data_IF_461995883825
#
_entry.id   IF_461995883825
#
_cell.length_a   1.000
_cell.length_b   1.000
_cell.length_c   1.000
_cell.angle_alpha   90.00
_cell.angle_beta   90.00
_cell.angle_gamma   90.00
#
_symmetry.space_group_name_H-M   'P 1'
#
loop_
_entity.id
_entity.type
_entity.pdbx_description
1 polymer ?
#
# COMPACT_ATOMS: atom_id res chain seq x y z
N UNK A 1 -28.44 34.10 41.55
CA UNK A 1 -28.46 35.18 40.12
C UNK A 1 -26.76 34.85 39.41
N UNK A 2 -25.15 34.92 40.36
CA UNK A 2 -24.34 35.01 40.03
C UNK A 2 -23.76 33.59 39.77
N UNK A 3 -24.53 32.23 40.16
CA UNK A 3 -24.26 31.16 39.60
C UNK A 3 -24.30 31.23 38.02
N UNK A 4 -25.39 31.72 37.29
CA UNK A 4 -25.88 31.60 35.83
C UNK A 4 -25.02 32.40 35.19
N UNK A 5 -24.70 33.86 35.47
CA UNK A 5 -23.67 34.45 34.93
C UNK A 5 -22.58 33.95 35.06
N UNK A 6 -21.60 33.17 35.90
CA UNK A 6 -20.65 31.76 35.71
C UNK A 6 -20.60 31.14 34.47
N UNK A 7 -21.54 30.67 35.05
CA UNK A 7 -22.16 29.46 33.47
C UNK A 7 -22.13 29.66 31.66
N UNK A 8 -23.15 31.54 31.88
CA UNK A 8 -22.82 31.72 30.56
C UNK A 8 -21.60 32.36 30.18
N UNK A 9 -20.96 32.78 31.14
CA UNK A 9 -19.21 33.30 30.67
C UNK A 9 -18.33 31.94 30.15
N UNK A 10 -18.38 31.05 31.25
CA UNK A 10 -18.19 29.70 31.27
C UNK A 10 -18.32 29.42 29.68
N UNK A 11 -19.32 29.31 29.21
CA UNK A 11 -20.20 28.71 28.20
C UNK A 11 -19.57 29.51 27.11
N UNK A 12 -19.42 30.94 27.21
CA UNK A 12 -19.40 32.21 25.89
C UNK A 12 -17.80 31.94 25.49
N UNK A 13 -17.00 31.81 26.89
CA UNK A 13 -15.26 31.09 27.08
C UNK A 13 -15.07 30.04 26.53
N UNK A 14 -16.12 29.04 26.62
CA UNK A 14 -15.73 27.68 26.17
C UNK A 14 -16.13 28.07 24.17
N UNK A 15 -17.34 28.43 24.04
CA UNK A 15 -17.66 28.76 23.07
C UNK A 15 -16.28 29.80 22.13
N UNK A 16 -15.65 30.71 22.48
CA UNK A 16 -15.00 31.64 22.36
C UNK A 16 -13.05 31.14 22.11
N UNK A 17 -13.01 30.06 23.44
CA UNK A 17 -11.95 29.31 23.39
C UNK A 17 -12.15 28.40 22.20
N UNK A 18 -12.95 27.70 21.78
CA UNK A 18 -13.00 27.23 20.63
C UNK A 18 -12.24 27.47 19.25
N UNK A 19 -11.54 28.37 19.14
CA UNK A 19 -10.53 28.87 18.52
C UNK A 19 -9.34 27.86 19.17
N UNK A 20 -9.80 26.56 19.17
CA UNK A 20 -8.94 25.55 19.63
C UNK A 20 -7.92 25.86 18.01
N UNK A 21 -6.66 25.81 17.34
CA UNK A 21 -5.99 25.53 16.75
C UNK A 21 -6.17 23.91 16.11
N UNK A 22 -7.20 23.53 15.48
CA UNK A 22 -7.70 22.31 14.92
C UNK A 22 -6.86 22.38 13.45
N UNK A 23 -5.99 21.06 13.87
CA UNK A 23 -4.73 20.88 12.66
C UNK A 23 -5.73 21.28 11.65
N UNK A 24 -5.23 21.32 10.35
CA UNK A 24 -6.28 21.65 8.90
C UNK A 24 -6.56 20.29 8.61
N UNK A 25 -7.55 20.30 7.80
CA UNK A 25 -8.08 18.59 7.92
C UNK A 25 -9.10 18.84 6.48
N UNK A 26 -8.76 18.18 5.70
CA UNK A 26 -9.72 17.88 4.38
C UNK A 26 -10.94 17.12 4.93
N UNK A 27 -11.81 17.50 3.69
CA UNK A 27 -13.28 17.03 4.29
C UNK A 27 -13.01 15.51 3.88
N UNK A 28 -14.07 14.34 5.19
CA UNK A 28 -13.76 13.01 5.61
C UNK A 28 -14.19 12.30 4.06
N UNK A 29 -15.02 13.28 3.00
CA UNK A 29 -15.53 12.68 1.74
C UNK A 29 -15.52 13.63 1.18
N UNK A 30 -14.54 13.03 -0.14
CA UNK A 30 -13.95 14.22 -1.09
C UNK A 30 -13.87 13.41 -2.44
N UNK A 31 -13.86 13.96 -3.33
CA UNK A 31 -13.31 14.27 -4.60
C UNK A 31 -12.25 14.81 -5.45
N UNK A 32 -11.06 14.60 -5.87
CA UNK A 32 -10.54 16.00 -5.76
C UNK A 32 -8.89 15.27 -7.09
N UNK A 33 -8.48 16.60 -7.19
CA UNK A 33 -7.05 16.43 -8.31
C UNK A 33 -6.11 17.12 -7.82
N UNK A 34 -5.09 16.68 -7.63
CA UNK A 34 -3.76 17.52 -6.94
C UNK A 34 -3.20 18.28 -8.46
N UNK A 35 -3.28 17.81 -9.28
CA UNK A 35 -2.51 17.86 -10.42
C UNK A 35 -3.09 18.10 -11.98
N UNK A 36 -4.09 18.63 -11.82
CA UNK A 36 -5.06 19.51 -12.65
C UNK A 36 -5.72 18.64 -13.60
N UNK A 37 -6.06 17.81 -12.87
CA UNK A 37 -6.90 16.98 -13.75
C UNK A 37 -6.36 15.03 -13.83
N UNK A 38 -4.79 15.08 -14.05
CA UNK A 38 -4.22 13.72 -14.30
C UNK A 38 -4.29 12.74 -13.45
N UNK A 39 -4.57 12.86 -11.94
CA UNK A 39 -4.96 11.86 -10.93
C UNK A 39 -6.34 12.79 -10.38
N UNK A 40 -7.18 11.59 -10.17
CA UNK A 40 -8.47 11.32 -9.75
C UNK A 40 -8.35 11.03 -8.68
N UNK A 41 -8.20 11.46 -7.55
CA UNK A 41 -8.07 10.57 -5.87
C UNK A 41 -10.01 10.84 -5.43
N UNK A 42 -10.50 9.84 -4.95
CA UNK A 42 -11.74 9.92 -4.14
C UNK A 42 -11.39 9.37 -2.55
N UNK A 43 -12.10 10.08 -1.41
CA UNK A 43 -11.72 9.79 -0.39
C UNK A 43 -13.05 9.50 0.12
N UNK A 44 -13.53 8.45 1.03
CA UNK A 44 -14.64 7.91 1.67
C UNK A 44 -14.00 7.55 3.14
N UNK A 45 -13.55 8.54 4.03
CA UNK A 45 -13.01 7.98 5.19
C UNK A 45 -14.33 7.16 6.35
N UNK A 46 -15.38 7.55 5.84
CA UNK A 46 -16.43 7.07 6.50
C UNK A 46 -16.55 5.48 6.44
N UNK A 47 -16.61 5.33 5.16
CA UNK A 47 -16.65 4.02 4.77
C UNK A 47 -15.58 2.96 4.80
N UNK A 48 -14.07 4.00 4.86
CA UNK A 48 -12.81 3.56 5.24
C UNK A 48 -12.90 2.65 3.65
N UNK A 49 -12.87 3.64 2.65
CA UNK A 49 -12.85 3.47 1.51
C UNK A 49 -11.75 4.27 0.20
N UNK A 50 -11.29 4.08 -0.71
CA UNK A 50 -10.40 5.09 -1.10
C UNK A 50 -9.51 4.68 -2.58
N UNK A 51 -9.94 5.43 -3.33
CA UNK A 51 -9.95 5.40 -4.79
C UNK A 51 -8.85 6.43 -5.64
N UNK A 52 -7.89 5.94 -6.39
CA UNK A 52 -7.15 6.83 -7.03
C UNK A 52 -6.72 6.03 -8.69
N UNK A 53 -6.42 7.56 -9.84
CA UNK A 53 -6.86 6.54 -11.10
C UNK A 53 -5.70 7.98 -11.46
N UNK A 54 -4.61 7.41 -12.29
CA UNK A 54 -3.98 8.40 -13.34
C UNK A 54 -4.13 8.26 -14.53
N UNK A 55 -5.28 7.79 -15.27
CA UNK A 55 -5.46 7.21 -16.60
C UNK A 55 -5.31 6.08 -16.87
N UNK A 56 -4.16 5.77 -16.38
CA UNK A 56 -3.06 4.64 -17.32
C UNK A 56 -3.01 3.56 -15.73
N UNK A 57 -3.30 4.06 -14.35
CA UNK A 57 -2.84 3.06 -12.93
C UNK A 57 -3.95 3.37 -12.11
N UNK A 58 -5.15 2.44 -11.61
CA UNK A 58 -6.23 2.87 -11.35
C UNK A 58 -5.80 1.88 -9.37
N UNK A 59 -5.84 2.59 -8.76
CA UNK A 59 -5.70 1.62 -7.25
C UNK A 59 -7.10 2.16 -6.93
N UNK A 60 -7.30 0.83 -5.85
CA UNK A 60 -8.46 1.15 -4.59
C UNK A 60 -7.56 0.32 -3.45
N UNK A 61 -8.27 1.32 -2.57
CA UNK A 61 -8.00 0.21 -0.96
C UNK A 61 -9.58 0.34 -0.37
N UNK A 62 -9.57 -0.72 0.62
CA UNK A 62 -10.82 -0.95 1.50
C UNK A 62 -10.79 -2.24 2.59
N UNK A 63 -11.46 -1.79 3.31
CA UNK A 63 -11.48 -3.19 4.31
C UNK A 63 -12.44 -4.16 3.90
N UNK A 64 -13.46 -3.89 3.73
CA UNK A 64 -14.62 -5.07 2.90
C UNK A 64 -14.10 -5.09 1.35
N UNK A 65 -12.82 -5.27 1.04
CA UNK A 65 -12.72 -5.86 -0.62
C UNK A 65 -13.85 -6.71 -1.19
N UNK A 66 -14.62 -5.96 -1.98
CA UNK A 66 -15.92 -6.52 -2.96
C UNK A 66 -15.37 -8.25 -3.44
N UNK A 67 -15.85 -9.34 -3.48
CA UNK A 67 -15.39 -10.21 -4.51
C UNK A 67 -13.99 -10.83 -3.82
N UNK A 68 -13.92 -10.73 -2.36
CA UNK A 68 -12.65 -11.53 -2.29
C UNK A 68 -13.21 -12.74 -1.71
N UNK A 69 -12.18 -13.89 -1.63
CA UNK A 69 -12.65 -15.33 -1.62
C UNK A 69 -12.96 -15.08 -0.26
N UNK A 70 -14.48 -16.20 0.16
CA UNK A 70 -14.50 -16.10 1.61
C UNK A 70 -12.94 -16.88 2.52
N UNK A 71 -13.30 -16.74 3.74
CA UNK A 71 -12.62 -17.08 4.66
C UNK A 71 -10.96 -16.83 4.12
N UNK A 72 -10.47 -16.28 3.05
CA UNK A 72 -9.53 -15.37 2.91
C UNK A 72 -8.95 -14.51 3.52
N UNK A 73 -7.48 -13.50 3.86
CA UNK A 73 -6.97 -12.60 4.51
C UNK A 73 -8.42 -11.01 3.89
N UNK A 74 -8.05 -11.22 2.51
CA UNK A 74 -9.10 -10.35 1.94
C UNK A 74 -9.98 -10.29 2.03
N UNK A 75 -10.85 -10.91 2.26
CA UNK A 75 -12.28 -11.10 3.34
C UNK A 75 -12.63 -10.52 4.43
N UNK A 76 -11.11 -10.19 5.24
CA UNK A 76 -11.26 -10.04 6.47
C UNK A 76 -10.51 -8.12 6.79
N UNK A 77 -9.65 -8.55 5.89
CA UNK A 77 -8.87 -7.36 6.24
C UNK A 77 -8.52 -6.17 4.87
N UNK A 78 -7.82 -5.05 5.55
CA UNK A 78 -7.75 -4.32 4.22
C UNK A 78 -7.11 -4.31 3.13
N UNK A 79 -7.13 -4.48 1.92
CA UNK A 79 -6.69 -4.61 0.43
C UNK A 79 -6.65 -3.18 -0.47
N UNK A 80 -5.19 -3.55 -0.65
CA UNK A 80 -4.69 -2.38 -1.77
C UNK A 80 -4.48 -2.85 -2.95
N UNK A 81 -5.56 -2.81 -3.62
CA UNK A 81 -5.55 -3.11 -5.27
C UNK A 81 -4.75 -2.42 -6.41
N UNK A 82 -4.15 -2.74 -7.32
CA UNK A 82 -3.56 -2.04 -8.05
C UNK A 82 -4.11 -2.79 -10.07
N UNK A 83 -4.34 -1.50 -10.49
CA UNK A 83 -4.49 -2.32 -11.81
C UNK A 83 -4.40 -1.29 -12.81
N UNK A 84 -3.28 -1.99 -13.90
CA UNK A 84 -2.75 -1.40 -14.81
C UNK A 84 -3.10 -1.18 -16.52
N UNK A 85 -3.73 -0.37 -17.04
CA UNK A 85 -4.13 -0.39 -18.60
C UNK A 85 -3.04 0.11 -19.48
N UNK A 86 -3.15 -0.64 -20.39
CA UNK A 86 -3.82 -1.24 -21.13
C UNK A 86 -3.47 -2.54 -20.74
N UNK A 87 -1.89 -3.26 -20.03
CA UNK A 87 -1.45 -4.41 -20.09
C UNK A 87 -2.56 -5.29 -19.07
N UNK A 88 -3.05 -4.77 -18.94
CA UNK A 88 -4.11 -5.94 -17.67
C UNK A 88 -3.37 -6.15 -16.75
N UNK A 89 -2.49 -5.64 -16.43
CA UNK A 89 -1.48 -6.52 -14.71
C UNK A 89 -2.55 -5.70 -13.98
N UNK A 90 -2.43 -6.78 -12.76
CA UNK A 90 -2.92 -6.38 -11.49
C UNK A 90 -2.00 -7.03 -10.58
N UNK A 91 -2.69 -6.35 -9.32
CA UNK A 91 -1.67 -6.80 -8.19
C UNK A 91 -2.36 -6.25 -6.67
N UNK A 92 -1.99 -6.88 -6.00
CA UNK A 92 -2.73 -6.49 -4.54
C UNK A 92 -1.73 -6.74 -3.39
N UNK A 93 -1.88 -6.32 -2.19
CA UNK A 93 -1.64 -6.27 -0.62
C UNK A 93 -2.75 -6.25 0.24
N UNK A 94 -2.23 -7.55 0.72
CA UNK A 94 -3.74 -6.71 2.43
C UNK A 94 -2.78 -6.97 3.37
N UNK A 95 -3.14 -5.69 4.42
CA UNK A 95 -2.73 -5.88 5.88
C UNK A 95 -3.07 -6.44 6.43
N UNK A 96 -2.34 -7.10 7.17
CA UNK A 96 -3.17 -8.02 8.14
C UNK A 96 -1.23 -8.79 8.92
N UNK A 97 -1.85 -9.24 9.99
CA UNK A 97 -0.28 -9.57 10.89
C UNK A 97 0.89 -10.34 9.97
N UNK A 98 0.79 -10.85 9.08
CA UNK A 98 1.77 -11.41 8.36
C UNK A 98 2.03 -10.70 7.01
N UNK A 99 1.56 -9.40 6.14
CA UNK A 99 1.71 -8.99 5.02
C UNK A 99 1.28 -7.37 5.11
N UNK A 100 1.37 -7.05 4.46
CA UNK A 100 1.38 -5.95 4.22
C UNK A 100 1.08 -5.05 2.64
N UNK A 101 1.95 -4.20 2.15
CA UNK A 101 1.74 -4.20 0.58
C UNK A 101 3.30 -3.72 -0.01
N UNK A 102 3.99 -3.88 -1.05
CA UNK A 102 5.43 -3.69 -1.13
C UNK A 102 5.09 -2.31 -2.48
N UNK A 103 3.86 -2.01 -2.68
CA UNK A 103 3.98 -0.55 -3.24
C UNK A 103 2.87 -0.12 -2.35
N UNK A 104 2.73 1.74 -2.44
CA UNK A 104 1.80 2.41 -1.52
C UNK A 104 0.93 3.40 -2.39
N UNK A 105 0.21 3.12 -2.90
CA UNK A 105 -0.48 4.16 -4.00
C UNK A 105 -1.80 5.27 -2.92
N UNK A 106 -1.60 5.26 -1.82
CA UNK A 106 -2.22 6.24 -1.20
C UNK A 106 -1.10 6.99 -0.19
N UNK A 107 -1.90 8.10 0.52
CA UNK A 107 -1.13 8.65 1.64
C UNK A 107 0.09 7.97 2.49
N UNK A 108 1.27 8.00 2.74
CA UNK A 108 2.15 6.52 3.74
C UNK A 108 1.97 6.84 5.34
N UNK A 109 0.96 7.57 5.21
CA UNK A 109 0.81 8.08 6.87
C UNK A 109 -0.70 7.16 7.38
N UNK A 110 -1.54 6.93 6.07
CA UNK A 110 -2.37 5.68 6.29
C UNK A 110 -2.31 4.07 7.01
N UNK A 111 -0.43 4.07 6.32
CA UNK A 111 -0.02 2.73 6.72
C UNK A 111 1.04 2.39 7.66
N UNK A 112 0.78 1.59 8.08
CA UNK A 112 1.86 0.94 9.66
C UNK A 112 2.26 -0.52 9.55
N UNK A 113 2.97 -0.60 7.83
CA UNK A 113 3.30 -2.14 7.69
C UNK A 113 2.27 -3.40 7.29
N UNK A 114 1.81 -3.93 8.61
CA UNK A 114 0.90 -4.26 8.54
C UNK A 114 -0.77 -4.11 8.99
N UNK A 115 -0.93 -2.77 9.02
CA UNK A 115 -1.97 -2.14 9.41
C UNK A 115 -2.35 -1.23 8.27
N UNK A 116 -3.44 -1.12 7.73
CA UNK A 116 -4.41 0.44 7.20
C UNK A 116 -5.05 0.98 7.67
N UNK A 117 -5.49 2.39 8.31
CA UNK A 117 -6.51 3.22 8.03
C UNK A 117 -6.77 4.27 7.35
N UNK A 118 -7.82 4.35 6.70
CA UNK A 118 -8.00 5.81 5.98
C UNK A 118 -8.41 6.97 6.63
N UNK A 119 -7.70 7.82 6.68
CA UNK A 119 -7.46 9.19 7.89
C UNK A 119 -7.41 10.74 6.78
N UNK A 120 -7.31 11.55 7.46
CA UNK A 120 -6.90 12.85 6.53
C UNK A 120 -6.15 12.27 5.37
N UNK A 121 -6.35 13.17 3.84
CA UNK A 121 -5.49 12.91 3.33
C UNK A 121 -4.15 13.52 3.19
N UNK A 122 -3.77 14.66 4.21
CA UNK A 122 -2.82 15.25 4.60
C UNK A 122 -2.35 15.17 6.22
N UNK A 123 -1.05 14.80 5.85
CA UNK A 123 -0.21 15.11 7.63
C UNK A 123 0.77 15.66 7.31
N UNK A 124 1.19 16.79 8.56
CA UNK A 124 1.66 17.87 8.24
C UNK A 124 2.73 17.41 9.36
N UNK A 125 4.31 17.72 8.99
CA UNK A 125 5.62 16.91 9.86
C UNK A 125 5.30 18.11 10.95
N UNK A 126 5.07 19.66 10.98
CA UNK A 126 5.07 20.48 11.65
C UNK A 126 3.80 20.96 12.45
N UNK A 127 4.04 21.50 13.31
CA UNK A 127 2.37 22.06 14.00
C UNK A 127 2.02 23.29 13.32
N UNK A 128 0.98 22.78 12.73
CA UNK A 128 -0.02 24.03 11.72
C UNK A 128 -0.32 25.43 12.35
N UNK A 129 -0.02 26.46 12.65
CA UNK A 129 -0.75 27.69 13.01
C UNK A 129 -1.73 28.29 11.51
N UNK A 130 -3.04 28.56 12.44
CA UNK A 130 -4.09 29.37 11.62
C UNK A 130 -3.97 30.70 11.28
N UNK A 131 -4.03 31.01 10.19
CA UNK A 131 -3.51 32.85 9.96
C UNK A 131 -4.97 33.34 10.55
N UNK A 132 -4.42 34.63 11.42
CA UNK A 132 -5.41 35.48 11.74
C UNK A 132 -5.49 36.77 10.66
N UNK A 133 -5.22 36.60 9.43
CA UNK A 133 -5.38 36.94 8.53
C UNK A 133 -7.04 37.37 7.94
N UNK A 134 -6.89 39.09 7.91
CA UNK A 134 -8.21 39.40 7.41
C UNK A 134 -8.85 38.84 5.55
N UNK A 135 -8.07 37.85 4.85
CA UNK A 135 -8.05 37.24 4.16
C UNK A 135 -9.76 37.20 4.00
N UNK A 136 -11.01 38.17 2.67
CA UNK A 136 -11.94 37.53 2.44
C UNK A 136 -12.64 36.57 1.51
N UNK A 137 -11.46 35.19 1.44
CA UNK A 137 -11.66 34.93 0.14
C UNK A 137 -10.87 33.45 0.20
N UNK A 138 -10.40 33.98 1.18
CA UNK A 138 -9.50 32.30 2.19
C UNK A 138 -8.93 32.52 3.65
N UNK A 139 -9.55 31.19 4.00
CA UNK A 139 -8.44 30.47 5.32
C UNK A 139 -6.72 29.68 4.98
N UNK A 140 -6.02 29.86 6.12
CA UNK A 140 -4.87 29.79 5.68
C UNK A 140 -3.85 29.44 6.81
N UNK A 141 -3.12 28.21 6.73
CA UNK A 141 -2.70 27.42 8.12
C UNK A 141 -1.11 27.00 7.50
N UNK A 142 0.08 27.79 8.21
CA UNK A 142 1.78 27.81 8.77
C UNK A 142 2.25 27.15 9.12
N UNK A 143 3.30 26.40 9.06
CA UNK A 143 4.18 25.54 10.20
C UNK A 143 4.57 26.77 10.77
N UNK A 144 4.91 25.86 11.84
CA UNK A 144 5.19 27.05 13.09
C UNK A 144 6.98 26.76 12.80
N UNK A 145 7.46 26.18 11.96
CA UNK A 145 8.90 26.18 11.76
C UNK A 145 8.88 26.97 10.35
N UNK A 146 10.03 27.39 10.09
CA UNK A 146 10.64 28.34 8.40
C UNK A 146 11.84 27.36 8.23
N UNK A 147 12.03 27.13 6.43
CA UNK A 147 12.96 26.48 6.13
C UNK A 147 13.27 27.95 4.97
N UNK A 148 15.00 27.57 5.19
CA UNK A 148 15.43 28.12 3.96
C UNK A 148 15.49 27.83 2.61
N UNK A 149 14.95 28.01 0.88
CA UNK A 149 15.13 27.64 -0.08
C UNK A 149 16.79 28.37 -0.59
N UNK A 150 17.23 27.40 -1.01
CA UNK A 150 18.63 27.98 -2.37
C UNK A 150 18.69 29.46 -2.49
N UNK A 151 17.96 30.30 -2.45
CA UNK A 151 17.94 31.29 -3.09
C UNK A 151 17.71 32.39 -1.41
N UNK A 152 17.94 31.43 -0.49
CA UNK A 152 18.47 32.13 0.91
C UNK A 152 17.13 32.67 1.09
N UNK A 153 15.71 32.92 0.72
CA UNK A 153 14.37 33.27 1.01
C UNK A 153 14.12 32.82 2.17
N UNK A 154 13.04 32.46 2.99
CA UNK A 154 12.81 31.53 4.10
C UNK A 154 11.25 31.83 3.90
N UNK A 155 10.49 30.75 4.19
CA UNK A 155 9.34 30.54 3.70
C UNK A 155 8.48 29.83 5.02
N UNK A 156 7.48 29.71 5.77
CA UNK A 156 7.36 28.59 6.32
C UNK A 156 7.46 27.22 5.71
N UNK A 157 7.72 26.06 6.42
CA UNK A 157 8.02 24.56 5.52
C UNK A 157 7.33 24.52 5.16
N UNK A 158 5.63 24.43 5.55
CA UNK A 158 4.45 23.37 5.31
C UNK A 158 3.29 25.11 5.41
N UNK A 159 2.50 25.29 4.19
CA UNK A 159 1.48 26.09 4.08
C UNK A 159 0.44 25.26 3.51
N UNK A 160 -1.24 25.53 3.72
CA UNK A 160 -2.08 25.28 3.25
C UNK A 160 -3.37 26.34 2.88
N UNK A 161 -3.81 26.33 2.31
CA UNK A 161 -5.16 27.35 1.64
C UNK A 161 -6.28 26.76 1.60
N UNK A 162 -7.30 26.52 1.91
CA UNK A 162 -8.72 26.42 1.99
C UNK A 162 -9.54 28.12 1.48
N UNK A 163 -10.87 27.53 0.72
CA UNK A 163 -11.82 28.75 0.83
C UNK A 163 -12.63 29.00 2.30
N UNK A 164 -12.59 30.27 2.12
CA UNK A 164 -13.23 31.01 3.04
C UNK A 164 -14.57 30.66 3.71
N UNK A 165 -13.86 29.83 5.36
CA UNK A 165 -14.84 29.46 6.34
C UNK A 165 -15.18 27.87 5.59
N UNK A 166 -14.48 27.31 4.92
CA UNK A 166 -14.87 26.08 4.58
C UNK A 166 -14.04 24.95 4.86
N UNK A 167 -14.07 23.42 4.57
CA UNK A 167 -13.05 22.82 4.74
C UNK A 167 -12.84 22.29 2.93
N UNK A 168 -12.62 23.35 2.19
CA UNK A 168 -12.11 22.71 0.43
C UNK A 168 -11.03 23.53 0.77
N UNK A 169 -10.57 22.57 0.14
CA UNK A 169 -8.57 22.90 0.31
C UNK A 169 -8.37 23.55 -1.20
N UNK A 170 -7.56 24.30 -1.87
CA UNK A 170 -7.17 25.40 -2.89
C UNK A 170 -5.85 24.78 -3.29
N UNK A 171 -4.63 25.04 -2.18
CA UNK A 171 -3.48 24.24 -2.38
C UNK A 171 -2.78 24.19 -0.94
N UNK A 172 -1.42 23.54 -1.55
CA UNK A 172 -0.35 23.07 -0.76
C UNK A 172 0.71 23.94 -1.27
N UNK A 173 1.70 24.30 -0.39
CA UNK A 173 2.76 24.67 -0.79
C UNK A 173 3.82 24.11 0.68
N UNK A 174 4.93 23.56 -0.14
CA UNK A 174 6.16 22.64 1.01
C UNK A 174 7.22 23.57 0.31
N UNK A 175 8.13 23.40 1.07
CA UNK A 175 9.49 23.95 0.91
C UNK A 175 10.16 22.03 1.03
N UNK A 176 10.73 21.81 -0.08
CA UNK A 176 11.03 19.96 -0.72
C UNK A 176 12.28 20.54 -1.43
N UNK A 177 13.13 19.45 -1.30
CA UNK A 177 14.42 18.81 -1.85
C UNK A 177 14.04 18.76 -3.20
N UNK A 178 14.44 18.83 -4.61
CA UNK A 178 14.01 18.44 -5.62
C UNK A 178 15.84 18.57 -6.59
N UNK A 179 15.86 16.93 -6.74
CA UNK A 179 17.52 17.10 -7.03
C UNK A 179 18.17 17.58 -5.63
N UNK A 180 19.32 18.27 -6.05
CA UNK A 180 20.23 19.49 -5.30
C UNK A 180 19.57 20.67 -4.69
N UNK A 181 18.10 20.50 -5.42
CA UNK A 181 17.94 22.09 -5.10
C UNK A 181 16.91 21.77 -3.66
N UNK A 182 16.70 23.09 -2.65
CA UNK A 182 15.70 23.85 -2.43
C UNK A 182 15.18 24.19 -2.44
N UNK A 183 13.86 24.00 -2.54
CA UNK A 183 12.76 25.01 -3.63
C UNK A 183 11.31 24.97 -2.65
N UNK A 184 10.55 26.05 -2.95
CA UNK A 184 9.12 25.94 -2.44
C UNK A 184 8.38 25.24 -4.01
N UNK A 185 7.37 24.65 -3.35
CA UNK A 185 6.93 24.33 -4.50
C UNK A 185 4.86 24.19 -4.18
N UNK A 186 4.29 24.39 -5.02
CA UNK A 186 3.23 24.64 -4.69
C UNK A 186 2.57 23.79 -5.56
N UNK A 187 1.20 23.18 -4.63
CA UNK A 187 0.06 22.31 -5.20
C UNK A 187 -0.74 22.47 -5.24
N UNK A 188 -1.80 22.96 -6.40
CA UNK A 188 -3.29 23.21 -6.68
C UNK A 188 -3.99 22.10 -6.68
N UNK A 189 -5.71 22.00 -5.90
CA UNK A 189 -6.23 20.76 -5.82
C UNK A 189 -7.18 21.41 -6.59
N UNK A 190 -7.74 20.72 -7.46
CA UNK A 190 -9.13 20.78 -8.24
C UNK A 190 -9.77 20.02 -7.68
N UNK A 191 -11.31 20.61 -6.85
CA UNK A 191 -12.00 19.87 -6.56
C UNK A 191 -13.39 19.28 -7.22
N UNK A 192 -13.37 18.29 -7.20
CA UNK A 192 -14.65 17.21 -8.13
C UNK A 192 -16.14 17.44 -7.22
N UNK A 193 -15.66 17.09 -5.98
CA UNK A 193 -17.04 17.14 -5.25
C UNK A 193 -16.65 16.81 -3.68
N UNK A 194 -17.56 16.91 -2.45
CA UNK A 194 -17.69 17.07 -1.21
C UNK A 194 -18.75 15.99 -0.80
N UNK A 195 -18.48 15.92 0.18
CA UNK A 195 -19.70 14.81 0.92
C UNK A 195 -19.44 13.11 -0.03
N UNK A 196 -20.14 12.20 0.58
CA UNK A 196 -20.05 10.37 -0.21
C UNK A 196 -19.63 10.42 -1.41
N UNK A 197 -18.83 10.01 -1.89
CA UNK A 197 -18.38 10.14 -3.16
C UNK A 197 -19.27 8.93 -4.04
N UNK A 198 -19.19 9.32 -5.40
CA UNK A 198 -19.75 8.66 -6.24
C UNK A 198 -19.11 6.66 -6.21
N UNK A 199 -20.55 5.56 -6.06
CA UNK A 199 -20.43 4.41 -6.34
C UNK A 199 -19.56 4.33 -7.25
N UNK A 200 -19.34 5.07 -8.56
CA UNK A 200 -18.52 4.19 -10.41
C UNK A 200 -17.35 4.47 -9.43
N UNK A 201 -16.56 5.34 -8.53
CA UNK A 201 -15.46 5.14 -8.15
C UNK A 201 -14.73 3.59 -7.58
N UNK A 202 -15.68 2.94 -7.26
CA UNK A 202 -15.84 1.86 -6.33
C UNK A 202 -16.77 0.39 -7.42
N UNK A 203 -16.96 0.82 -8.13
CA UNK A 203 -17.77 -0.28 -8.95
C UNK A 203 -16.80 -0.88 -9.81
N UNK A 204 -15.75 0.35 -9.88
CA UNK A 204 -15.16 -0.41 -11.53
C UNK A 204 -13.97 -1.33 -10.70
N UNK A 205 -14.28 -2.04 -9.54
CA UNK A 205 -13.09 -3.04 -9.44
C UNK A 205 -13.57 -4.47 -10.45
N UNK A 206 -12.56 -5.09 -10.24
CA UNK A 206 -12.43 -6.10 -11.46
C UNK A 206 -13.39 -7.25 -10.40
N UNK A 207 -14.44 -8.21 -10.97
CA UNK A 207 -14.95 -8.59 -10.17
C UNK A 207 -14.04 -10.19 -9.84
N UNK A 208 -13.37 -10.31 -11.21
CA UNK A 208 -12.44 -11.46 -11.15
C UNK A 208 -11.12 -11.07 -10.25
N UNK A 209 -10.58 -10.05 -9.59
CA UNK A 209 -8.83 -9.74 -9.34
C UNK A 209 -8.37 -10.55 -7.98
N UNK A 210 -9.54 -10.97 -7.47
CA UNK A 210 -9.07 -11.98 -6.34
C UNK A 210 -8.60 -13.30 -6.83
N UNK A 211 -8.48 -13.63 -7.99
CA UNK A 211 -8.46 -15.10 -8.87
C UNK A 211 -7.11 -14.15 -9.87
N UNK A 212 -7.03 -13.29 -10.74
CA UNK A 212 -6.05 -12.81 -11.81
C UNK A 212 -4.92 -11.67 -11.01
N UNK A 213 -5.29 -11.47 -10.03
CA UNK A 213 -4.61 -10.40 -9.76
C UNK A 213 -3.12 -11.10 -9.13
N UNK A 214 -1.71 -10.77 -8.91
CA UNK A 214 -0.89 -11.28 -8.38
C UNK A 214 -1.05 -10.92 -7.00
N UNK A 215 -0.79 -11.78 -5.96
CA UNK A 215 -0.81 -11.13 -4.36
C UNK A 215 0.51 -10.95 -4.34
N UNK A 216 1.74 -9.51 -4.19
CA UNK A 216 2.26 -9.79 -3.99
C UNK A 216 3.21 -9.78 -2.72
N UNK A 217 2.76 -10.28 -1.90
CA UNK A 217 3.04 -11.04 -0.12
C UNK A 217 3.24 -11.97 -0.69
N UNK A 218 2.70 -13.32 -1.24
CA UNK A 218 3.29 -14.76 -1.22
C UNK A 218 4.07 -14.95 -1.92
N UNK A 219 4.89 -15.56 -1.37
CA UNK A 219 6.39 -15.58 -2.12
C UNK A 219 6.92 -16.76 -1.76
N UNK A 220 7.95 -17.68 -2.30
CA UNK A 220 9.00 -18.58 -1.76
C UNK A 220 10.44 -17.71 -1.13
N UNK A 221 10.98 -18.10 -0.42
CA UNK A 221 12.42 -18.34 -0.26
C UNK A 221 13.02 -19.23 -0.03
N UNK A 222 14.59 -19.35 -0.63
CA UNK A 222 15.39 -20.33 -0.94
C UNK A 222 16.53 -19.98 -0.43
N UNK A 223 17.64 -20.70 0.10
CA UNK A 223 19.08 -20.59 0.36
C UNK A 223 20.15 -22.05 0.31
N UNK A 224 20.95 -21.63 -0.42
CA UNK A 224 21.47 -21.18 -1.05
C UNK A 224 20.83 -20.71 -2.65
N UNK A 225 20.89 -19.23 -2.87
CA UNK A 225 20.06 -19.24 -4.12
C UNK A 225 20.38 -20.02 -5.66
N UNK A 226 21.88 -19.78 -5.45
CA UNK A 226 22.72 -20.27 -6.76
C UNK A 226 24.13 -21.58 -6.53
N UNK A 227 23.22 -22.81 -6.00
CA UNK A 227 23.97 -23.36 -5.09
C UNK A 227 25.26 -24.11 -7.06
N UNK A 228 26.47 -24.63 -6.59
CA UNK A 228 27.16 -24.90 -7.55
C UNK A 228 27.11 -26.90 -6.80
N UNK A 229 26.68 -27.75 -8.24
CA UNK A 229 27.02 -29.28 -7.63
C UNK A 229 27.83 -29.74 -8.68
N UNK A 230 28.85 -30.36 -7.97
CA UNK A 230 29.69 -31.32 -9.15
C UNK A 230 29.46 -32.39 -9.37
N UNK A 231 29.52 -33.24 -10.31
CA UNK A 231 28.67 -34.59 -11.05
C UNK A 231 28.62 -35.05 -9.62
N UNK A 232 27.51 -36.40 -9.20
CA UNK A 232 27.56 -37.54 -8.18
C UNK A 232 27.70 -36.73 -6.80
N UNK A 233 28.19 -35.53 -6.52
CA UNK A 233 27.70 -35.15 -5.36
C UNK A 233 25.79 -33.85 -5.11
N UNK A 234 25.94 -34.01 -3.91
CA UNK A 234 24.81 -33.47 -3.42
C UNK A 234 24.51 -31.85 -2.98
N UNK A 235 23.75 -31.09 -2.47
CA UNK A 235 23.80 -29.39 -1.99
C UNK A 235 22.29 -29.85 -1.08
N UNK A 236 22.14 -29.16 0.02
CA UNK A 236 20.82 -28.83 0.35
C UNK A 236 20.74 -27.57 0.11
N UNK A 237 19.50 -27.36 -0.36
CA UNK A 237 18.44 -25.73 -0.58
C UNK A 237 17.17 -25.96 1.01
N UNK A 238 18.21 -24.45 1.35
CA UNK A 238 16.56 -24.43 2.64
C UNK A 238 15.51 -23.71 1.64
N UNK A 239 14.41 -24.13 1.69
CA UNK A 239 12.78 -23.49 1.46
C UNK A 239 11.81 -22.82 2.14
N UNK A 240 11.37 -21.90 2.40
CA UNK A 240 10.30 -21.49 3.20
C UNK A 240 9.19 -20.64 2.47
N UNK A 241 8.26 -20.07 3.02
CA UNK A 241 7.78 -19.38 2.46
C UNK A 241 7.95 -18.04 3.76
N UNK A 242 7.32 -16.58 2.62
CA UNK A 242 7.55 -15.45 3.39
C UNK A 242 5.98 -14.73 4.15
N UNK A 243 5.03 -15.37 3.18
CA UNK A 243 4.23 -15.16 4.50
C UNK A 243 3.15 -16.80 3.98
N UNK A 244 1.97 -17.00 4.93
CA UNK A 244 1.33 -18.36 5.05
C UNK A 244 0.60 -18.29 3.82
N UNK A 245 0.30 -19.77 3.27
CA UNK A 245 -0.77 -19.72 2.06
C UNK A 245 -2.47 -19.28 2.54
N UNK A 246 -2.99 -18.65 1.96
CA UNK A 246 -4.14 -18.69 2.20
C UNK A 246 -4.98 -19.84 2.23
N UNK A 247 -6.05 -19.83 2.83
CA UNK A 247 -7.21 -20.77 3.35
C UNK A 247 -8.16 -20.29 2.28
N UNK A 248 -8.31 -21.46 0.89
CA UNK A 248 -9.49 -21.36 0.51
C UNK A 248 -9.98 -22.84 0.59
N UNK A 249 -11.19 -22.43 0.59
CA UNK A 249 -12.36 -23.46 0.81
C UNK A 249 -12.00 -24.60 2.42
N UNK A 250 -11.39 -23.78 3.05
CA UNK A 250 -11.01 -24.48 4.09
C UNK A 250 -9.41 -24.85 4.33
N UNK A 251 -8.79 -24.95 3.06
CA UNK A 251 -7.78 -25.93 3.00
C UNK A 251 -6.48 -24.41 2.96
N UNK A 252 -5.68 -24.34 3.64
CA UNK A 252 -4.29 -23.43 4.11
C UNK A 252 -3.19 -23.98 3.47
N UNK A 253 -3.17 -25.32 2.66
CA UNK A 253 -2.02 -25.97 2.15
C UNK A 253 -1.49 -25.54 0.91
N UNK A 254 -0.03 -25.34 0.32
CA UNK A 254 0.28 -25.24 -0.39
C UNK A 254 1.41 -26.57 -1.08
N UNK A 255 1.15 -26.99 -2.24
CA UNK A 255 2.53 -28.35 -2.40
C UNK A 255 3.03 -27.52 -3.49
N UNK A 256 4.76 -27.69 -3.08
CA UNK A 256 5.31 -26.75 -3.99
C UNK A 256 6.23 -28.35 -4.69
N UNK A 257 6.02 -28.23 -6.31
CA UNK A 257 7.38 -29.45 -6.64
C UNK A 257 8.18 -28.17 -7.85
N UNK A 258 8.84 -28.84 -8.09
CA UNK A 258 10.21 -28.79 -9.39
C UNK A 258 10.26 -29.31 -10.84
N UNK A 259 10.41 -28.58 -11.53
CA UNK A 259 10.70 -28.78 -12.75
C UNK A 259 11.88 -28.14 -13.10
N UNK A 260 12.99 -28.49 -14.10
CA UNK A 260 14.28 -28.49 -14.48
C UNK A 260 13.65 -27.50 -16.18
N UNK A 261 14.22 -27.03 -16.32
CA UNK A 261 14.00 -26.08 -17.79
C UNK A 261 15.15 -26.34 -18.70
N UNK A 262 16.07 -26.37 -18.22
CA UNK A 262 17.25 -26.88 -19.16
C UNK A 262 17.71 -27.96 -19.50
N UNK A 263 18.55 -28.27 -18.53
CA UNK A 263 18.63 -30.33 -18.52
C UNK A 263 17.45 -30.86 -17.30
N UNK A 264 16.81 -31.54 -18.57
CA UNK A 264 15.43 -32.03 -17.55
C UNK A 264 15.70 -33.55 -16.67
N UNK A 265 17.00 -34.03 -17.24
CA UNK A 265 17.71 -35.27 -16.25
C UNK A 265 19.17 -35.31 -15.72
N UNK A 266 19.18 -34.09 -15.70
CA UNK A 266 20.67 -33.99 -15.01
C UNK A 266 20.39 -33.72 -13.77
N UNK A 267 19.51 -33.43 -12.47
CA UNK A 267 19.25 -33.33 -11.54
C UNK A 267 18.50 -34.21 -11.32
N UNK A 268 18.16 -34.91 -9.90
CA UNK A 268 16.98 -35.76 -9.22
C UNK A 268 17.05 -34.62 -7.60
N UNK A 269 16.17 -34.59 -6.96
CA UNK A 269 15.84 -34.08 -5.65
C UNK A 269 14.72 -34.68 -4.90
N UNK A 270 15.51 -34.51 -3.86
CA UNK A 270 14.58 -35.01 -2.92
C UNK A 270 14.12 -34.28 -1.06
N UNK A 271 12.82 -33.77 -0.65
CA UNK A 271 11.76 -34.84 -1.08
C UNK A 271 11.29 -34.03 -2.77
N UNK A 272 10.51 -35.41 -3.46
CA UNK A 272 9.70 -34.73 -4.59
C UNK A 272 8.89 -33.64 -4.93
N UNK A 273 8.13 -33.62 -3.30
CA UNK A 273 7.46 -31.82 -3.17
C UNK A 273 7.67 -31.58 -1.56
N UNK A 274 7.63 -30.22 -1.66
CA UNK A 274 7.34 -29.45 -0.08
C UNK A 274 5.74 -29.45 0.19
N UNK A 275 5.49 -29.24 1.04
CA UNK A 275 3.84 -29.37 2.02
C UNK A 275 4.15 -27.86 3.21
N UNK A 276 3.45 -26.65 2.82
CA UNK A 276 3.53 -25.63 3.62
C UNK A 276 1.95 -25.78 3.57
N UNK A 277 1.72 -25.18 5.00
CA UNK A 277 0.72 -24.31 5.78
C UNK A 277 0.71 -23.14 6.78
N UNK A 278 -0.65 -22.55 7.07
CA UNK A 278 -0.08 -21.87 8.12
C UNK A 278 0.93 -22.01 9.29
N UNK A 279 0.70 -22.75 9.79
CA UNK A 279 1.42 -23.56 10.52
C UNK A 279 3.28 -23.75 10.68
N UNK A 280 3.61 -24.22 9.63
CA UNK A 280 5.07 -24.78 9.21
C UNK A 280 5.42 -23.21 7.86
N UNK A 281 4.68 -22.24 7.36
CA UNK A 281 5.28 -21.64 6.40
C UNK A 281 6.25 -21.16 6.44
N UNK A 282 6.96 -20.84 8.24
CA UNK A 282 8.86 -20.23 8.51
C UNK A 282 9.31 -21.39 8.42
N UNK A 283 8.89 -22.19 8.53
CA UNK A 283 9.47 -23.80 9.15
C UNK A 283 10.22 -23.89 7.61
N UNK A 284 11.63 -23.72 7.48
CA UNK A 284 13.04 -23.94 6.58
C UNK A 284 12.48 -25.61 6.17
N UNK A 285 12.54 -25.95 5.34
CA UNK A 285 12.47 -27.32 5.07
C UNK A 285 13.69 -27.64 3.91
N UNK A 286 14.46 -28.79 3.91
CA UNK A 286 15.27 -28.96 3.10
C UNK A 286 14.89 -29.87 1.99
N UNK A 287 15.47 -29.02 0.68
CA UNK A 287 15.36 -29.80 -0.82
C UNK A 287 16.59 -30.22 -0.90
N UNK A 288 17.12 -31.50 -0.95
CA UNK A 288 18.46 -32.18 -1.16
C UNK A 288 17.97 -32.07 -2.44
N UNK A 289 19.17 -31.79 -3.39
CA UNK A 289 19.44 -31.69 -4.96
C UNK A 289 20.04 -32.63 -5.35
N UNK A 290 20.58 -33.16 -6.21
CA UNK A 290 22.01 -34.02 -6.82
C UNK A 290 21.72 -34.03 -8.36
N UNK A 291 23.49 -33.77 -8.95
CA UNK A 291 23.39 -34.03 -9.89
C UNK A 291 24.03 -35.27 -10.53
N UNK A 292 23.16 -35.73 -11.59
CA UNK A 292 23.27 -37.27 -12.05
C UNK A 292 23.74 -37.37 -13.54
N UNK A 293 24.07 -36.06 -13.98
CA UNK A 293 24.74 -36.06 -15.61
C UNK A 293 25.32 -34.99 -15.86
N UNK A 294 26.44 -34.83 -16.40
CA UNK A 294 26.86 -33.55 -17.07
C UNK A 294 25.97 -32.00 -17.46
N UNK A 295 25.69 -31.14 -17.49
CA UNK A 295 24.81 -29.91 -18.25
C UNK A 295 25.18 -29.16 -18.08
N UNK A 296 24.73 -28.21 -18.99
CA UNK A 296 24.77 -26.89 -18.35
C UNK A 296 23.84 -25.72 -17.38
N UNK A 297 24.12 -24.72 -16.71
CA UNK A 297 23.45 -24.46 -16.06
C UNK A 297 21.98 -24.07 -16.41
N UNK A 298 21.09 -24.74 -14.54
CA UNK A 298 19.57 -24.85 -14.40
C UNK A 298 18.97 -24.09 -13.85
N UNK A 299 18.11 -23.78 -14.52
CA UNK A 299 17.13 -23.27 -13.68
C UNK A 299 15.87 -24.70 -13.32
N UNK A 300 15.89 -24.62 -11.70
CA UNK A 300 14.64 -25.24 -11.03
C UNK A 300 13.39 -24.84 -10.16
N UNK A 301 12.62 -24.54 -11.61
CA UNK A 301 12.02 -23.50 -11.66
C UNK A 301 10.20 -24.35 -10.64
N UNK A 302 9.67 -23.77 -9.44
CA UNK A 302 8.59 -24.25 -8.52
C UNK A 302 7.51 -24.47 -9.45
N UNK A 303 6.33 -25.16 -8.85
CA UNK A 303 5.39 -25.52 -9.43
C UNK A 303 4.40 -25.45 -7.87
N UNK A 304 3.98 -24.62 -7.88
CA UNK A 304 2.60 -24.24 -7.06
C UNK A 304 1.57 -24.78 -7.14
N UNK A 305 0.74 -25.34 -6.44
CA UNK A 305 -0.58 -26.21 -6.07
C UNK A 305 -1.23 -25.50 -4.70
N UNK A 306 -2.13 -24.75 -4.81
CA UNK A 306 -2.89 -24.21 -3.58
C UNK A 306 -2.53 -22.90 -2.87
N UNK A 307 -3.20 -22.94 -2.14
CA UNK A 307 -3.09 -21.68 -0.88
C UNK A 307 -2.72 -20.06 -1.64
N UNK A 308 -3.77 -19.74 -2.77
CA UNK A 308 -3.35 -18.89 -3.75
C UNK A 308 -1.89 -18.76 -4.14
N UNK A 309 -0.79 -19.54 -3.91
CA UNK A 309 0.04 -19.29 -4.92
C UNK A 309 0.09 -20.17 -6.53
N UNK A 310 -0.99 -20.76 -6.59
CA UNK A 310 -1.34 -20.73 -7.77
C UNK A 310 -1.52 -19.65 -8.93
N UNK A 311 -1.44 -18.45 -8.26
CA UNK A 311 -1.17 -17.14 -8.96
C UNK A 311 0.09 -16.56 -8.89
N UNK A 312 1.13 -17.25 -8.38
CA UNK A 312 2.52 -16.29 -7.98
C UNK A 312 3.58 -16.87 -9.67
N UNK A 313 4.12 -15.72 -9.81
CA UNK A 313 4.98 -16.26 -11.03
C UNK A 313 6.22 -16.70 -10.64
N UNK A 314 6.02 -18.61 -10.77
CA UNK A 314 7.03 -19.18 -10.62
C UNK A 314 8.90 -18.66 -10.89
N UNK A 315 8.76 -18.45 -12.10
CA UNK A 315 9.79 -17.64 -12.86
C UNK A 315 10.51 -17.06 -11.76
N UNK A 316 10.49 -16.07 -11.22
CA UNK A 316 11.14 -15.17 -10.16
C UNK A 316 11.75 -15.66 -8.78
N UNK A 317 11.10 -17.22 -8.82
CA UNK A 317 11.59 -18.44 -7.49
C UNK A 317 12.24 -19.13 -7.74
N UNK A 318 12.72 -19.44 -8.78
CA UNK A 318 13.82 -20.28 -9.65
C UNK A 318 15.01 -20.33 -8.66
N UNK A 319 15.74 -21.53 -8.55
CA UNK A 319 16.75 -21.56 -8.23
C UNK A 319 18.05 -22.87 -9.12
N UNK A 320 18.71 -21.22 -9.25
CA UNK A 320 19.87 -21.91 -10.17
C UNK A 320 21.16 -22.33 -10.04
N UNK A 321 21.26 -23.62 -10.56
CA UNK A 321 21.95 -24.41 -10.34
C UNK A 321 23.23 -24.40 -11.47
N UNK A 322 24.56 -23.79 -10.68
CA UNK A 322 25.70 -24.40 -11.64
C UNK A 322 26.60 -25.50 -11.69
#
# INVERSE_FOLDING_TARGET
MMKMYLYLISFILYYYSGECSSQPYFPPQIVFSPDDGKTIIAIDEINQRAYSSTGRQTAFVMKHFPYAIPDSPQSKYYVQLLVEHPTNWCAYGTYWKYGGNLYNAFPSDWVNGTSFEIKNYMKFTYKMIHSNDSSTDEDYWYSDVTCKVQTGQTYPCEEIYFKKNTQIPLRLARVVRQGWNIVKKTMPYTIISMGKPDEKYFNSVPKNWSFICQDTMLGLLHYPQTPKIDLNESTEVEIWLSTPPHRINGNDTVIIQWKPRECTDCFTWTPKQLSFNIENFQKRQILKITRVKDGSQTNLIPVFNGGGFDNVLPEVYSIIIQ
#
